data_IF_541068231013
#
_entry.id   IF_541068231013
#
_cell.length_a   1.000
_cell.length_b   1.000
_cell.length_c   1.000
_cell.angle_alpha   90.00
_cell.angle_beta   90.00
_cell.angle_gamma   90.00
#
_symmetry.space_group_name_H-M   'P 1'
#
loop_
_entity.id
_entity.type
_entity.pdbx_description
1 polymer ?
#
# COMPACT_ATOMS: atom_id res chain seq x y z
N UNK A 1 -15.47 9.66 12.15
CA UNK A 1 -14.79 8.47 10.77
C UNK A 1 -13.23 8.80 11.02
N UNK A 2 -12.24 7.43 11.11
CA UNK A 2 -10.85 7.44 11.09
C UNK A 2 -10.77 7.43 9.82
N UNK A 3 -9.45 7.64 9.26
CA UNK A 3 -8.66 7.58 8.16
C UNK A 3 -7.70 6.56 8.02
N UNK A 4 -7.23 6.03 7.47
CA UNK A 4 -6.14 5.15 7.03
C UNK A 4 -5.68 5.38 6.10
N UNK A 5 -4.09 5.50 5.31
CA UNK A 5 -3.29 5.74 4.70
C UNK A 5 -2.51 4.38 4.71
N UNK A 6 -3.14 3.96 3.15
CA UNK A 6 -2.12 2.62 2.77
C UNK A 6 -1.21 2.97 1.38
N UNK A 7 0.07 2.62 1.23
CA UNK A 7 0.51 2.78 0.00
C UNK A 7 1.41 1.33 -0.28
N UNK A 8 2.01 1.20 -1.63
CA UNK A 8 2.39 0.26 -2.36
C UNK A 8 4.19 0.69 -2.33
N UNK A 9 5.12 -0.27 -2.76
CA UNK A 9 6.61 -0.42 -3.19
C UNK A 9 6.83 0.98 -4.09
N UNK A 10 5.38 0.88 -5.21
CA UNK A 10 5.62 1.90 -6.47
C UNK A 10 6.15 3.52 -5.66
N UNK A 11 4.89 3.60 -4.85
CA UNK A 11 5.04 5.21 -4.36
C UNK A 11 6.54 5.17 -3.69
N UNK A 12 6.91 4.64 -3.30
CA UNK A 12 8.70 4.80 -2.13
C UNK A 12 9.72 4.47 -3.30
N UNK A 13 9.35 3.74 -4.12
CA UNK A 13 11.02 3.63 -5.29
C UNK A 13 10.67 4.89 -5.64
N UNK A 14 9.30 5.44 -6.24
CA UNK A 14 9.72 6.75 -6.87
C UNK A 14 10.12 7.93 -5.87
N UNK A 15 9.28 7.94 -4.77
CA UNK A 15 10.30 8.57 -3.34
C UNK A 15 12.25 8.58 -3.51
N UNK A 16 12.03 7.56 -3.66
CA UNK A 16 13.93 7.31 -3.37
C UNK A 16 14.22 7.03 -2.24
N UNK A 17 15.27 6.58 -1.75
CA UNK A 17 16.11 6.13 -0.85
C UNK A 17 15.96 7.30 0.41
N UNK A 18 16.38 6.73 1.34
CA UNK A 18 16.42 7.65 2.28
C UNK A 18 18.19 8.61 2.34
N UNK A 19 18.54 9.51 2.82
CA UNK A 19 17.66 10.66 2.83
C UNK A 19 17.53 11.45 1.61
N UNK A 20 16.15 11.11 1.02
CA UNK A 20 15.92 12.18 -0.41
C UNK A 20 14.98 13.24 -0.38
N UNK A 21 15.24 14.19 -0.88
CA UNK A 21 14.25 15.29 -0.75
C UNK A 21 12.66 15.11 -0.60
N UNK A 22 12.53 13.62 -1.80
CA UNK A 22 10.73 13.52 -1.91
C UNK A 22 10.33 12.71 -0.49
N UNK A 23 11.44 11.73 -0.04
CA UNK A 23 10.77 11.05 0.66
C UNK A 23 10.36 12.44 2.42
N UNK A 24 11.41 13.36 2.17
CA UNK A 24 11.71 14.44 3.44
C UNK A 24 10.05 15.41 3.43
N UNK A 25 9.67 15.34 2.19
CA UNK A 25 8.72 16.37 1.61
C UNK A 25 7.08 15.04 2.19
N UNK A 26 7.22 14.00 2.16
CA UNK A 26 6.25 12.87 2.20
C UNK A 26 6.47 13.10 3.99
N UNK A 27 7.50 12.73 4.61
CA UNK A 27 7.43 12.66 6.01
C UNK A 27 6.93 14.06 6.88
N UNK A 28 7.08 15.10 5.89
CA UNK A 28 6.83 17.12 6.61
C UNK A 28 5.36 16.55 5.74
N UNK A 29 4.35 16.01 5.19
CA UNK A 29 3.09 15.95 5.03
C UNK A 29 2.32 15.33 5.41
N UNK A 30 3.01 14.24 5.92
CA UNK A 30 2.23 13.04 7.01
C UNK A 30 2.48 13.56 8.40
N UNK A 31 3.76 14.43 9.13
CA UNK A 31 4.00 15.01 10.30
C UNK A 31 2.46 15.88 10.28
N UNK A 32 2.51 16.81 9.54
CA UNK A 32 1.44 18.16 9.33
C UNK A 32 0.06 17.97 9.38
N UNK A 33 -0.38 16.60 9.09
CA UNK A 33 -1.50 15.47 8.76
C UNK A 33 -1.98 15.11 10.02
N UNK A 34 -0.84 14.98 10.95
CA UNK A 34 -0.98 13.82 12.50
C UNK A 34 -1.39 12.58 12.25
N UNK A 35 -0.94 12.28 11.10
CA UNK A 35 -1.15 10.97 9.98
C UNK A 35 0.21 9.80 10.01
N UNK A 36 0.05 8.58 9.74
CA UNK A 36 0.64 7.47 9.25
C UNK A 36 0.21 6.75 8.29
N UNK A 37 1.63 6.07 7.69
CA UNK A 37 1.30 5.63 6.61
C UNK A 37 1.20 4.21 6.78
N UNK A 38 0.38 2.95 6.03
CA UNK A 38 0.63 2.17 6.71
C UNK A 38 1.44 1.12 5.18
N UNK A 39 1.85 0.46 5.31
CA UNK A 39 2.61 -0.73 4.15
C UNK A 39 2.09 -2.26 4.50
N UNK A 40 1.39 -2.84 3.76
CA UNK A 40 1.55 -4.22 3.71
C UNK A 40 3.08 -5.01 3.80
N UNK A 41 3.23 -6.04 4.83
CA UNK A 41 4.18 -6.52 5.03
C UNK A 41 4.98 -6.70 3.60
N UNK A 42 4.50 -7.39 2.86
CA UNK A 42 4.97 -7.65 1.50
C UNK A 42 5.61 -6.76 0.83
N UNK A 43 4.82 -5.35 0.82
CA UNK A 43 6.03 -3.98 0.32
C UNK A 43 7.12 -4.06 1.28
N UNK A 44 7.57 -4.26 2.45
CA UNK A 44 8.48 -3.79 3.33
C UNK A 44 9.68 -4.81 2.61
N UNK A 45 9.11 -6.02 2.47
CA UNK A 45 10.14 -7.34 2.07
C UNK A 45 10.35 -7.14 0.52
N UNK A 46 9.67 -7.07 -0.41
CA UNK A 46 10.35 -6.41 -1.85
C UNK A 46 11.24 -5.16 -1.96
N UNK A 47 10.71 -3.93 -0.79
CA UNK A 47 11.63 -3.04 -0.73
C UNK A 47 13.31 -2.77 0.35
N UNK A 48 12.88 -4.51 0.92
CA UNK A 48 14.28 -4.75 1.73
C UNK A 48 15.82 -5.01 0.48
N UNK A 49 16.73 -4.30 0.65
CA UNK A 49 18.40 -4.92 0.20
C UNK A 49 18.49 -6.08 1.12
N UNK A 50 18.55 -7.38 -0.23
CA UNK A 50 18.95 -8.99 0.34
C UNK A 50 20.16 -8.35 0.49
N UNK A 51 21.11 -8.08 0.05
CA UNK A 51 22.77 -7.72 -0.16
C UNK A 51 23.68 -7.76 0.70
N UNK A 52 23.85 -9.33 1.51
CA UNK A 52 24.82 -10.08 2.16
C UNK A 52 25.31 -9.82 3.87
N UNK A 53 24.34 -8.79 4.01
CA UNK A 53 24.55 -8.38 5.92
C UNK A 53 23.22 -9.72 6.52
N UNK A 54 23.75 -9.95 7.81
CA UNK A 54 22.85 -10.71 8.49
C UNK A 54 21.39 -10.47 8.91
N UNK A 55 21.36 -9.37 8.50
CA UNK A 55 19.48 -8.19 8.67
C UNK A 55 19.49 -7.70 6.63
N UNK A 56 18.23 -7.93 6.67
CA UNK A 56 18.20 -6.82 5.35
C UNK A 56 17.75 -5.69 5.94
N UNK A 57 18.05 -5.01 5.40
CA UNK A 57 18.14 -3.26 5.47
C UNK A 57 16.85 -2.78 4.29
N UNK A 58 15.93 -2.02 4.87
CA UNK A 58 15.57 -0.99 4.19
C UNK A 58 15.40 0.45 3.62
N UNK A 59 16.26 0.35 2.82
CA UNK A 59 17.20 1.72 2.63
C UNK A 59 15.98 2.50 2.46
N UNK A 60 14.52 2.38 2.24
CA UNK A 60 13.35 2.84 1.55
C UNK A 60 12.15 3.51 2.69
N UNK A 61 12.08 2.66 4.21
CA UNK A 61 10.88 2.67 5.14
C UNK A 61 11.93 2.80 6.67
N UNK A 62 12.99 2.13 6.55
CA UNK A 62 13.25 1.81 7.71
C UNK A 62 13.42 2.74 8.51
N UNK A 63 13.98 4.04 8.29
CA UNK A 63 14.35 5.04 9.02
C UNK A 63 12.87 5.80 9.29
N UNK A 64 11.86 5.74 8.07
CA UNK A 64 10.16 6.29 8.76
C UNK A 64 9.43 5.04 9.20
N UNK A 65 9.99 4.05 9.27
CA UNK A 65 9.47 2.78 10.71
C UNK A 65 9.99 3.63 12.31
N UNK A 66 11.37 3.62 12.10
CA UNK A 66 11.90 4.51 13.56
C UNK A 66 11.17 5.70 13.92
N UNK A 67 11.14 6.73 12.96
CA UNK A 67 10.57 7.96 13.53
C UNK A 67 8.85 7.58 13.58
N UNK A 68 8.32 6.61 13.24
CA UNK A 68 6.83 5.89 13.30
C UNK A 68 6.16 6.80 12.50
N UNK A 69 6.44 7.65 11.30
CA UNK A 69 5.25 8.20 10.23
C UNK A 69 4.84 6.40 9.18
N UNK A 70 5.87 5.69 9.17
CA UNK A 70 5.11 4.52 8.78
C UNK A 70 5.39 3.39 9.27
N UNK A 71 4.05 2.37 9.34
CA UNK A 71 4.27 1.49 10.12
C UNK A 71 3.69 0.01 8.84
N UNK A 72 4.00 -0.98 9.25
CA UNK A 72 4.18 -2.19 8.46
C UNK A 72 3.36 -2.98 9.32
N UNK A 73 1.86 -3.54 8.57
CA UNK A 73 0.90 -3.93 8.73
C UNK A 73 1.45 -5.46 9.06
N UNK A 74 0.97 -6.23 9.73
CA UNK A 74 1.01 -7.92 10.16
C UNK A 74 0.92 -8.55 8.67
N UNK A 75 1.79 -9.71 8.75
CA UNK A 75 1.66 -9.94 7.37
C UNK A 75 -0.04 -10.90 7.49
N UNK A 76 -0.32 -10.58 5.94
CA UNK A 76 -1.12 -11.13 5.36
C UNK A 76 -1.10 -12.96 5.65
N UNK A 77 -1.85 -13.47 5.79
CA UNK A 77 -1.13 -15.30 5.86
C UNK A 77 -0.99 -15.84 4.55
N UNK A 78 -0.13 -16.14 4.20
CA UNK A 78 -0.04 -17.62 3.12
C UNK A 78 0.66 -17.08 1.94
N UNK A 79 1.62 -17.91 1.67
CA UNK A 79 1.35 -18.00 -0.11
C UNK A 79 0.45 -17.89 -1.00
N UNK A 80 0.73 -17.53 -2.04
CA UNK A 80 -0.79 -17.54 -3.03
C UNK A 80 -0.92 -19.11 -3.12
N UNK A 81 -3.11 -19.26 -3.04
CA UNK A 81 -3.18 -20.53 -2.72
C UNK A 81 -3.30 -21.05 -4.51
N UNK A 82 -3.08 -21.90 -4.53
CA UNK A 82 -3.09 -22.66 -6.21
C UNK A 82 -4.84 -22.64 -6.79
N UNK A 83 -5.63 -22.68 -5.86
CA UNK A 83 -7.41 -22.64 -5.78
C UNK A 83 -8.09 -21.57 -5.21
N UNK A 84 -8.90 -21.09 -6.00
CA UNK A 84 -9.82 -20.30 -4.90
C UNK A 84 -10.85 -21.35 -3.76
N UNK A 85 -10.32 -20.54 -2.50
CA UNK A 85 -11.43 -21.40 -1.57
C UNK A 85 -12.54 -20.44 -1.34
N UNK A 86 -14.12 -21.03 -1.37
CA UNK A 86 -14.73 -20.23 -1.50
C UNK A 86 -15.41 -19.94 0.01
N UNK A 87 -14.53 -20.97 0.58
CA UNK A 87 -14.70 -20.52 2.39
C UNK A 87 -13.70 -19.63 3.09
N UNK A 88 -13.10 -19.26 2.01
CA UNK A 88 -12.20 -17.97 2.84
C UNK A 88 -12.80 -16.80 3.19
N UNK A 89 -12.26 -16.36 4.41
CA UNK A 89 -12.58 -14.74 4.70
C UNK A 89 -12.57 -13.70 3.32
N UNK A 90 -13.18 -12.40 3.98
CA UNK A 90 -13.49 -11.41 2.99
C UNK A 90 -11.88 -11.19 2.38
N UNK A 91 -10.73 -10.87 3.24
CA UNK A 91 -9.50 -10.39 3.12
C UNK A 91 -8.96 -10.90 2.02
N UNK A 92 -8.96 -12.06 1.92
CA UNK A 92 -8.11 -13.51 1.34
C UNK A 92 -8.92 -13.53 0.23
N UNK A 93 -10.56 -13.71 0.09
CA UNK A 93 -10.91 -13.37 -0.94
C UNK A 93 -10.82 -12.52 -1.90
N UNK A 94 -10.70 -10.88 -1.23
CA UNK A 94 -10.34 -9.91 -2.26
C UNK A 94 -9.10 -10.05 -2.30
N UNK A 95 -7.87 -10.71 -2.04
CA UNK A 95 -6.59 -10.77 -2.37
C UNK A 95 -6.22 -11.79 -3.54
N UNK A 96 -7.41 -12.93 -3.97
CA UNK A 96 -6.92 -13.48 -4.69
C UNK A 96 -8.06 -12.36 -5.89
N UNK A 97 -9.10 -11.85 -6.05
CA UNK A 97 -10.05 -11.26 -6.80
C UNK A 97 -8.95 -10.30 -7.65
N UNK A 98 -8.10 -9.63 -6.40
CA UNK A 98 -7.20 -8.49 -7.09
C UNK A 98 -6.37 -8.85 -7.51
N UNK A 99 -5.50 -10.00 -7.48
CA UNK A 99 -4.23 -10.77 -7.96
C UNK A 99 -4.99 -11.35 -9.39
N UNK A 100 -6.00 -12.12 -9.34
CA UNK A 100 -6.63 -12.39 -10.78
C UNK A 100 -6.69 -11.31 -11.52
N UNK A 101 -7.05 -9.75 -10.74
CA UNK A 101 -7.43 -8.74 -11.72
C UNK A 101 -6.36 -8.10 -12.08
N UNK A 102 -5.36 -8.50 -11.37
CA UNK A 102 -4.02 -7.57 -11.75
C UNK A 102 -2.95 -8.27 -12.69
N UNK A 103 -3.48 -9.84 -13.02
CA UNK A 103 -3.25 -10.60 -14.12
C UNK A 103 -3.47 -10.50 -15.08
N UNK A 104 -4.93 -10.40 -15.15
CA UNK A 104 -5.60 -9.74 -16.40
C UNK A 104 -5.36 -8.14 -17.10
N UNK A 105 -4.74 -7.82 -16.24
CA UNK A 105 -4.56 -5.90 -16.76
C UNK A 105 -2.89 -6.13 -17.25
N UNK A 106 -1.88 -7.30 -16.76
CA UNK A 106 -0.41 -6.95 -17.23
C UNK A 106 -0.35 -7.16 -18.57
N UNK A 107 0.39 -6.75 -18.83
CA UNK A 107 1.16 -7.66 -20.20
C UNK A 107 2.31 -8.36 -20.48
N UNK A 108 2.28 -8.79 -19.00
CA UNK A 108 3.46 -9.91 -18.68
C UNK A 108 2.77 -10.94 -17.92
N UNK A 109 1.80 -12.14 -17.96
CA UNK A 109 1.08 -12.78 -17.19
C UNK A 109 1.52 -13.48 -15.94
N UNK A 110 2.90 -13.82 -16.15
CA UNK A 110 3.75 -14.37 -15.69
C UNK A 110 4.21 -13.51 -14.47
N UNK A 111 4.00 -12.21 -13.83
CA UNK A 111 4.32 -12.07 -13.21
C UNK A 111 3.53 -11.92 -11.74
N UNK A 112 4.71 -12.23 -10.73
CA UNK A 112 3.23 -12.57 -9.25
C UNK A 112 2.98 -11.28 -8.76
N UNK A 113 1.63 -11.07 -9.32
CA UNK A 113 0.71 -9.99 -8.53
C UNK A 113 0.30 -9.83 -7.33
N UNK A 114 0.73 -11.03 -6.58
CA UNK A 114 0.03 -11.79 -5.36
C UNK A 114 0.58 -10.49 -4.11
N UNK A 115 2.05 -9.84 -4.37
CA UNK A 115 2.09 -8.96 -3.77
C UNK A 115 1.78 -7.67 -3.79
N UNK A 116 1.57 -7.56 -4.72
CA UNK A 116 0.23 -6.07 -5.04
C UNK A 116 -1.08 -6.00 -4.29
N UNK A 117 -1.17 -7.58 -4.61
CA UNK A 117 -2.58 -7.72 -4.03
C UNK A 117 -2.76 -7.69 -2.84
N UNK A 118 -1.99 -7.56 -1.53
CA UNK A 118 -1.65 -7.77 -0.75
C UNK A 118 -2.13 -5.87 0.21
N UNK A 119 -1.85 -5.05 -1.26
CA UNK A 119 -2.77 -3.48 -0.50
C UNK A 119 -4.18 -3.66 -0.45
N UNK A 120 -5.03 -3.89 -1.83
CA UNK A 120 -6.20 -4.12 -1.29
C UNK A 120 -6.73 -4.67 -0.52
N UNK A 121 -6.34 -6.27 0.03
CA UNK A 121 -6.76 -6.88 0.81
C UNK A 121 -5.77 -6.35 2.38
N UNK A 122 -5.09 -5.71 2.55
CA UNK A 122 -5.39 -4.69 3.51
C UNK A 122 -5.83 -3.49 3.83
N UNK A 123 -6.31 -3.16 2.93
CA UNK A 123 -7.46 -2.06 2.74
C UNK A 123 -9.20 -2.84 3.27
N UNK A 124 -9.57 -4.01 2.92
CA UNK A 124 -10.35 -4.99 3.34
C UNK A 124 -10.51 -5.29 4.69
N UNK A 125 -8.96 -5.38 5.10
CA UNK A 125 -8.63 -5.82 6.62
C UNK A 125 -9.15 -4.96 7.68
N UNK A 126 -8.77 -3.45 6.70
CA UNK A 126 -8.86 -2.69 7.86
C UNK A 126 -10.35 -2.12 8.23
N UNK A 127 -10.81 -2.09 6.93
CA UNK A 127 -12.32 -1.86 6.93
C UNK A 127 -13.61 -3.11 7.88
N UNK A 128 -12.67 -4.29 8.05
CA UNK A 128 -13.19 -5.45 8.42
C UNK A 128 -13.09 -5.18 10.29
N UNK A 129 -11.83 -4.93 10.53
CA UNK A 129 -11.47 -4.58 11.85
C UNK A 129 -12.21 -3.35 12.05
N UNK A 130 -12.32 -2.30 11.33
CA UNK A 130 -13.34 -1.03 11.70
C UNK A 130 -14.61 -0.40 10.92
N UNK A 131 -15.71 -1.14 11.48
CA UNK A 131 -16.81 -0.35 9.76
C UNK A 131 -16.72 0.96 9.55
N UNK A 132 -16.01 1.96 10.94
CA UNK A 132 -16.30 3.18 10.65
C UNK A 132 -14.80 4.40 10.28
N UNK A 133 -14.10 3.46 9.45
CA UNK A 133 -12.85 3.75 8.87
C UNK A 133 -12.81 4.51 7.10
N UNK A 134 -12.35 5.13 6.86
CA UNK A 134 -12.27 5.56 5.67
C UNK A 134 -11.06 4.97 5.12
N UNK A 135 -10.78 4.13 3.80
CA UNK A 135 -9.09 3.99 3.52
C UNK A 135 -8.95 4.92 2.40
N UNK A 136 -7.88 5.33 2.17
CA UNK A 136 -7.23 6.12 1.02
C UNK A 136 -5.71 5.17 0.83
N UNK A 137 -5.95 4.68 -0.49
CA UNK A 137 -4.41 4.04 -1.01
C UNK A 137 -3.78 4.39 -2.11
N UNK A 138 -2.40 4.55 -1.54
CA UNK A 138 -1.61 5.57 -2.47
C UNK A 138 -0.56 4.65 -3.46
N UNK A 139 -0.96 4.49 -4.57
CA UNK A 139 -0.35 4.04 -5.58
C UNK A 139 0.57 4.97 -6.91
N UNK A 140 1.70 4.37 -7.45
CA UNK A 140 1.84 5.13 -8.68
C UNK A 140 2.02 3.96 -10.30
N UNK A 141 1.29 2.22 -9.64
CA UNK A 141 0.93 1.67 -10.50
C UNK A 141 -0.92 2.22 -11.04
N UNK A 142 -1.16 2.72 -11.69
CA UNK A 142 -2.64 2.82 -12.37
C UNK A 142 -3.65 1.46 -12.45
N UNK A 143 -2.89 0.37 -12.38
CA UNK A 143 -3.70 -1.00 -12.22
C UNK A 143 -3.96 -1.30 -11.37
N UNK A 144 -3.10 -1.14 -10.03
CA UNK A 144 -3.16 -1.36 -8.93
C UNK A 144 -4.03 -0.24 -8.02
N UNK A 145 -4.23 0.99 -8.45
CA UNK A 145 -5.16 2.25 -8.45
C UNK A 145 -6.23 1.72 -8.50
N UNK A 146 -6.69 1.32 -9.32
CA UNK A 146 -8.36 0.72 -10.54
C UNK A 146 -8.39 -0.48 -8.99
N UNK A 147 -7.44 -1.73 -8.89
CA UNK A 147 -7.80 -2.71 -8.29
C UNK A 147 -8.70 -2.15 -6.68
N UNK A 148 -7.69 -1.30 -5.94
CA UNK A 148 -7.75 -0.95 -4.88
C UNK A 148 -9.37 -0.26 -4.72
N UNK A 149 -9.98 0.92 -5.85
CA UNK A 149 -11.02 1.65 -6.17
C UNK A 149 -12.64 0.61 -6.02
N UNK A 150 -11.58 -0.50 -6.88
CA UNK A 150 -13.11 -2.00 -7.91
C UNK A 150 -13.50 -2.64 -6.24
N UNK A 151 -12.39 -3.69 -6.24
CA UNK A 151 -12.78 -4.54 -5.28
C UNK A 151 -13.46 -4.31 -4.12
N UNK A 152 -13.03 -3.11 -3.00
CA UNK A 152 -13.29 -3.47 -1.60
C UNK A 152 -15.01 -3.14 -1.84
N UNK A 153 -15.52 -2.29 -2.65
CA UNK A 153 -17.10 -2.57 -2.89
C UNK A 153 -17.65 -3.62 -3.24
N UNK A 154 -17.27 -4.48 -3.72
CA UNK A 154 -17.51 -5.47 -3.90
C UNK A 154 -17.50 -6.93 -2.54
N UNK A 155 -17.05 -6.07 -1.91
CA UNK A 155 -17.30 -7.12 -0.70
C UNK A 155 -18.14 -6.03 0.73
N UNK A 156 -18.54 -4.73 0.13
CA UNK A 156 -19.42 -4.38 1.06
C UNK A 156 -18.61 -3.05 1.52
N UNK A 157 -17.56 -2.92 1.34
CA UNK A 157 -16.81 -1.23 1.60
C UNK A 157 -16.33 -0.56 0.74
N UNK A 158 -17.19 0.95 1.08
CA UNK A 158 -17.48 1.48 0.31
C UNK A 158 -16.41 2.79 0.70
N UNK A 159 -16.04 3.04 1.37
CA UNK A 159 -15.70 4.30 2.49
C UNK A 159 -13.69 3.90 1.56
N UNK A 160 -13.59 3.59 0.64
CA UNK A 160 -12.16 3.93 -0.22
C UNK A 160 -12.35 4.83 -1.13
N UNK A 161 -10.93 5.41 -1.18
CA UNK A 161 -10.36 6.23 -2.15
C UNK A 161 -8.80 5.77 -2.67
N UNK A 162 -8.90 5.52 -4.07
CA UNK A 162 -7.42 5.27 -4.51
C UNK A 162 -7.15 6.45 -4.86
N UNK A 163 -5.81 6.79 -4.72
CA UNK A 163 -5.35 7.75 -5.18
C UNK A 163 -3.98 7.63 -6.21
N UNK A 164 -4.01 7.73 -7.22
CA UNK A 164 -2.90 7.19 -8.24
C UNK A 164 -2.00 8.84 -8.94
N UNK A 165 -1.07 8.57 -8.63
CA UNK A 165 -0.03 9.50 -8.52
C UNK A 165 1.05 8.82 -9.90
N UNK A 166 0.83 9.91 -11.04
CA UNK A 166 2.12 9.83 -12.32
C UNK A 166 3.20 9.67 -12.09
N UNK A 167 4.14 8.60 -12.46
CA UNK A 167 5.37 8.64 -12.01
C UNK A 167 5.62 9.87 -12.41
N UNK A 168 6.93 11.14 -11.93
CA UNK A 168 7.56 11.72 -13.06
C UNK A 168 8.13 11.58 -13.74
N UNK A 169 8.33 11.80 -15.05
CA UNK A 169 9.16 11.48 -16.36
C UNK A 169 10.67 12.39 -16.06
N UNK A 170 10.53 13.56 -15.27
CA UNK A 170 11.43 14.21 -15.37
C UNK A 170 12.06 14.83 -13.75
N UNK A 171 13.30 14.61 -13.49
CA UNK A 171 13.71 14.77 -12.05
C UNK A 171 12.91 16.52 -11.53
N UNK A 172 12.61 17.28 -12.04
CA UNK A 172 11.74 18.45 -11.70
C UNK A 172 10.65 18.35 -11.23
N UNK A 173 9.82 16.92 -10.51
CA UNK A 173 8.76 16.25 -9.97
C UNK A 173 8.61 16.73 -9.29
N UNK A 174 7.35 17.85 -9.50
CA UNK A 174 6.44 18.02 -7.58
C UNK A 174 5.78 16.97 -7.94
N UNK A 175 6.19 16.27 -6.26
CA UNK A 175 5.42 15.49 -5.76
C UNK A 175 3.86 15.82 -5.41
N UNK A 176 3.27 14.87 -6.01
CA UNK A 176 1.44 15.89 -5.54
C UNK A 176 1.68 15.47 -4.58
N UNK A 177 1.62 17.02 -3.88
CA UNK A 177 1.30 17.16 -2.90
C UNK A 177 0.47 15.72 -1.94
N UNK A 178 0.48 15.32 -0.85
CA UNK A 178 -0.32 14.38 -0.21
C UNK A 178 -1.36 15.04 0.14
N UNK A 179 -2.38 15.67 -0.50
CA UNK A 179 -3.19 16.38 -0.21
C UNK A 179 -3.94 16.00 1.16
N UNK A 180 -3.25 15.92 2.50
CA UNK A 180 -4.44 16.19 3.33
C UNK A 180 -4.24 14.21 3.99
N UNK A 181 -2.90 14.16 4.44
CA UNK A 181 -3.43 12.41 4.64
C UNK A 181 -4.15 13.00 6.32
N UNK A 182 -5.09 12.90 6.14
CA UNK A 182 -5.69 12.38 7.74
C UNK A 182 -6.07 11.81 7.81
N UNK A 183 -5.61 11.51 9.59
CA UNK A 183 -5.73 10.38 10.13
C UNK A 183 -6.42 10.92 11.43
N UNK A 184 -7.92 10.65 12.15
CA UNK A 184 -8.22 11.06 12.72
C UNK A 184 -7.72 10.21 14.14
N UNK A 185 -6.87 9.59 14.66
CA UNK A 185 -6.57 8.56 15.60
C UNK A 185 -7.84 8.13 16.33
N UNK A 186 -7.44 6.82 17.07
CA UNK A 186 -8.52 6.14 17.86
C UNK A 186 -8.62 7.46 18.78
N UNK A 187 -10.06 7.93 19.34
CA UNK A 187 -10.47 8.56 20.34
C UNK A 187 -10.22 7.31 21.73
#
# INVERSE_FOLDING_TARGET
MYTANIADTVMFRNLGKDPSPRLQSLKSAVEEAGTEIWVPAAVYHELADTGGGDQPTNPYLDTAIEEGWVRVATPLSGDRPDDFDSTAGAVEKARFVADAFLNQQSKYPETNNWRDAALVALAVRLFDQNARIRVITHTADKNLATACARIPPEFGYYDVQSRYYNPPQTAKAEFPTVDRLTWDGPE
#
